data_IF_723102353454
#
_entry.id   IF_723102353454
#
_cell.length_a   1.000
_cell.length_b   1.000
_cell.length_c   1.000
_cell.angle_alpha   90.00
_cell.angle_beta   90.00
_cell.angle_gamma   90.00
#
_symmetry.space_group_name_H-M   'P 1'
#
loop_
_entity.id
_entity.type
_entity.pdbx_description
1 polymer ?
#
# COMPACT_ATOMS: atom_id res chain seq x y z
N UNK A 1 -19.83 18.43 20.38
CA UNK A 1 -20.95 17.64 19.75
C UNK A 1 -20.03 16.46 18.87
N UNK A 2 -19.81 15.56 19.28
CA UNK A 2 -18.56 14.76 18.60
C UNK A 2 -19.48 14.06 17.27
N UNK A 3 -18.67 14.54 16.13
CA UNK A 3 -19.74 14.27 14.65
C UNK A 3 -19.45 13.06 14.69
N UNK A 4 -20.75 11.89 13.74
CA UNK A 4 -21.15 11.00 14.55
C UNK A 4 -21.01 10.40 12.94
N UNK A 5 -19.25 9.60 12.69
CA UNK A 5 -19.13 8.88 11.62
C UNK A 5 -19.96 7.76 11.61
N UNK A 6 -20.61 7.64 10.42
CA UNK A 6 -20.88 6.29 9.53
C UNK A 6 -19.89 5.28 9.72
N UNK A 7 -21.04 3.91 9.88
CA UNK A 7 -19.76 2.69 9.89
C UNK A 7 -20.29 2.65 8.78
N UNK A 8 -19.18 2.22 7.70
CA UNK A 8 -19.64 1.17 6.67
C UNK A 8 -19.08 -0.03 5.87
N UNK A 9 -18.37 -0.42 7.06
CA UNK A 9 -17.64 -1.96 7.03
C UNK A 9 -17.41 -2.41 8.30
N UNK A 10 -18.45 -2.94 9.23
CA UNK A 10 -18.19 -3.32 10.15
C UNK A 10 -17.04 -4.82 10.14
N UNK A 11 -16.61 -4.95 11.07
CA UNK A 11 -15.77 -6.76 11.62
C UNK A 11 -16.95 -7.91 11.91
N UNK A 12 -17.27 -8.75 11.30
CA UNK A 12 -17.90 -9.64 11.78
C UNK A 12 -17.49 -10.24 12.73
N UNK A 13 -18.27 -10.24 14.04
CA UNK A 13 -18.04 -10.77 15.07
C UNK A 13 -17.29 -12.06 14.94
N UNK A 14 -17.73 -13.02 14.28
CA UNK A 14 -17.10 -14.53 14.19
C UNK A 14 -15.87 -14.47 13.65
N UNK A 15 -14.97 -13.44 13.19
CA UNK A 15 -13.92 -13.66 12.60
C UNK A 15 -13.10 -12.43 13.39
N UNK A 16 -14.13 -11.33 14.59
CA UNK A 16 -12.99 -10.64 14.83
C UNK A 16 -11.98 -11.40 15.50
N UNK A 17 -11.86 -12.47 16.35
CA UNK A 17 -11.06 -13.26 17.15
C UNK A 17 -9.52 -13.70 16.36
N UNK A 18 -9.86 -14.13 15.22
CA UNK A 18 -8.83 -14.43 14.57
C UNK A 18 -8.24 -13.84 13.59
N UNK A 19 -8.34 -12.32 13.93
CA UNK A 19 -7.54 -10.84 13.15
C UNK A 19 -6.40 -11.09 14.06
N UNK A 20 -5.74 -10.30 13.56
CA UNK A 20 -4.40 -9.25 14.71
C UNK A 20 -5.14 -8.46 15.44
N UNK A 21 -4.98 -8.22 16.27
CA UNK A 21 -5.28 -7.64 17.69
C UNK A 21 -5.04 -5.68 17.13
N UNK A 22 -3.92 -5.32 16.12
CA UNK A 22 -3.50 -4.35 15.90
C UNK A 22 -4.33 -4.00 14.71
N UNK A 23 -4.74 -5.06 13.56
CA UNK A 23 -5.68 -4.45 12.57
C UNK A 23 -7.04 -4.39 12.89
N UNK A 24 -7.50 -5.20 14.03
CA UNK A 24 -8.87 -5.03 14.68
C UNK A 24 -8.64 -3.79 15.35
N UNK A 25 -8.10 -2.60 15.95
CA UNK A 25 -7.79 -1.91 16.61
C UNK A 25 -7.73 -0.58 15.07
N UNK A 26 -6.98 -0.81 14.76
CA UNK A 26 -7.10 0.29 13.36
C UNK A 26 -7.97 0.59 12.31
N UNK A 27 -8.79 -0.66 12.08
CA UNK A 27 -10.08 -0.56 11.60
C UNK A 27 -10.96 -0.33 12.41
N UNK A 28 -11.43 -0.59 13.18
CA UNK A 28 -12.24 0.12 14.49
C UNK A 28 -12.19 1.99 14.48
N UNK A 29 -10.65 1.75 14.74
CA UNK A 29 -10.52 3.57 14.97
C UNK A 29 -10.97 4.52 13.42
N UNK A 30 -10.77 3.62 12.13
CA UNK A 30 -9.86 4.56 10.87
C UNK A 30 -10.77 3.78 9.57
N UNK A 31 -10.49 2.47 9.24
CA UNK A 31 -10.69 1.78 8.60
C UNK A 31 -12.53 1.95 8.38
N UNK A 32 -13.26 1.13 9.12
CA UNK A 32 -14.48 1.31 9.01
C UNK A 32 -15.67 2.10 8.47
N UNK A 33 -15.27 3.06 8.72
CA UNK A 33 -15.67 4.71 8.38
C UNK A 33 -15.23 4.91 6.77
N UNK A 34 -14.45 4.15 5.93
CA UNK A 34 -14.22 4.51 4.45
C UNK A 34 -15.68 3.81 3.94
N UNK A 35 -16.11 4.36 2.75
CA UNK A 35 -16.85 4.08 2.45
C UNK A 35 -16.01 3.13 1.17
N UNK A 36 -17.03 1.96 0.86
CA UNK A 36 -16.08 0.81 0.05
C UNK A 36 -16.23 1.18 -1.28
N UNK A 37 -15.53 1.00 -2.41
CA UNK A 37 -15.08 1.20 -3.16
C UNK A 37 -16.24 0.70 -4.58
N UNK A 38 -16.91 -0.73 -4.17
CA UNK A 38 -17.85 -1.65 -4.97
C UNK A 38 -19.17 -1.14 -4.30
N UNK A 39 -19.34 -0.05 -3.35
CA UNK A 39 -21.13 0.62 -3.35
C UNK A 39 -20.64 1.89 -3.97
N UNK A 40 -19.99 2.51 -5.09
CA UNK A 40 -19.49 3.81 -5.70
C UNK A 40 -19.98 3.28 -6.81
N UNK A 41 -20.81 3.80 -7.62
CA UNK A 41 -20.75 4.54 -9.25
C UNK A 41 -18.98 4.36 -9.68
N UNK A 42 -19.21 3.11 -10.79
CA UNK A 42 -17.84 3.36 -11.69
C UNK A 42 -17.55 4.28 -12.39
N UNK A 43 -16.15 4.92 -12.11
CA UNK A 43 -15.77 5.66 -12.97
C UNK A 43 -14.32 5.61 -12.66
N UNK A 44 -13.51 6.25 -14.17
CA UNK A 44 -12.18 5.61 -14.63
C UNK A 44 -11.60 6.97 -13.51
N UNK A 45 -12.02 8.17 -13.40
CA UNK A 45 -11.22 8.96 -12.64
C UNK A 45 -10.84 8.72 -10.88
N UNK A 46 -11.69 7.49 -10.68
CA UNK A 46 -11.67 6.27 -9.38
C UNK A 46 -10.02 6.00 -8.88
N UNK A 47 -9.06 5.65 -10.56
CA UNK A 47 -7.72 5.58 -10.22
C UNK A 47 -6.71 6.10 -9.63
N UNK A 48 -7.13 7.84 -10.07
CA UNK A 48 -6.31 8.59 -9.23
C UNK A 48 -6.92 9.41 -8.19
N UNK A 49 -8.19 8.42 -7.57
CA UNK A 49 -7.94 9.40 -6.02
C UNK A 49 -6.95 8.73 -4.98
N UNK A 50 -6.75 9.74 -4.12
CA UNK A 50 -5.94 9.49 -3.31
C UNK A 50 -6.08 8.35 -2.06
N UNK A 51 -5.28 7.43 -2.20
CA UNK A 51 -5.84 6.31 -1.32
C UNK A 51 -5.99 6.74 0.12
N UNK A 52 -7.46 6.13 0.85
CA UNK A 52 -7.69 6.11 2.09
C UNK A 52 -6.55 6.10 2.84
N UNK A 53 -6.11 5.00 2.52
CA UNK A 53 -4.88 4.78 3.57
C UNK A 53 -3.17 5.10 3.62
N UNK A 54 -3.54 6.32 2.65
CA UNK A 54 -2.46 6.48 2.56
C UNK A 54 -1.25 7.13 3.83
N UNK A 55 -2.50 7.41 4.77
CA UNK A 55 -1.60 8.09 6.00
C UNK A 55 -0.89 6.97 7.08
N UNK A 56 -1.84 5.41 6.59
CA UNK A 56 -0.81 4.73 7.06
C UNK A 56 -0.17 3.46 6.50
N UNK A 57 0.86 4.50 5.27
CA UNK A 57 2.03 3.82 4.54
C UNK A 57 3.16 3.71 5.37
N UNK A 58 3.80 2.62 5.10
CA UNK A 58 5.09 2.45 5.74
C UNK A 58 6.00 3.68 5.83
N UNK A 59 6.67 3.92 6.84
CA UNK A 59 7.87 5.07 6.32
C UNK A 59 8.74 4.20 5.15
N UNK A 60 9.53 5.15 4.35
CA UNK A 60 10.29 4.94 3.54
C UNK A 60 10.91 4.17 4.23
N UNK A 61 11.68 2.84 3.35
CA UNK A 61 13.38 2.14 4.00
C UNK A 61 14.42 3.20 3.17
N UNK A 62 15.24 3.38 3.58
CA UNK A 62 16.58 3.79 2.76
C UNK A 62 17.43 3.16 2.02
N UNK A 63 17.79 3.89 0.83
CA UNK A 63 18.46 3.07 -0.03
C UNK A 63 19.54 3.66 -0.47
N UNK A 64 20.88 3.03 -1.31
CA UNK A 64 21.92 3.80 -1.70
C UNK A 64 22.06 4.49 -2.89
N UNK A 65 20.91 4.05 -3.89
CA UNK A 65 20.52 4.16 -5.16
C UNK A 65 18.95 4.62 -5.55
N UNK A 66 18.60 5.41 -6.32
CA UNK A 66 17.50 4.94 -6.49
C UNK A 66 17.42 5.79 -8.29
N UNK A 67 16.59 5.17 -9.16
CA UNK A 67 16.35 5.95 -10.83
C UNK A 67 15.40 5.26 -11.30
N UNK A 68 14.88 5.82 -12.44
CA UNK A 68 13.74 5.28 -13.25
C UNK A 68 14.16 4.86 -14.78
N UNK A 69 14.06 4.13 -14.77
CA UNK A 69 14.93 3.34 -16.46
C UNK A 69 13.84 3.20 -17.48
N UNK A 70 13.90 3.00 -18.98
CA UNK A 70 13.00 2.86 -19.41
C UNK A 70 13.79 1.51 -20.53
N UNK A 71 13.26 0.41 -20.22
CA UNK A 71 13.87 -1.03 -20.52
C UNK A 71 13.03 -1.21 -22.10
N UNK A 72 14.43 -1.20 -22.91
CA UNK A 72 13.57 -1.90 -24.27
C UNK A 72 12.49 -0.81 -25.28
N UNK A 73 12.30 0.60 -24.51
CA UNK A 73 11.54 1.97 -25.19
C UNK A 73 10.43 2.00 -25.09
N UNK A 74 9.90 1.17 -23.70
CA UNK A 74 8.80 0.72 -23.47
C UNK A 74 8.12 0.74 -22.34
N UNK A 75 9.36 -0.02 -21.45
CA UNK A 75 8.93 -0.45 -19.89
C UNK A 75 9.53 0.36 -19.11
N UNK A 76 8.59 1.19 -18.42
CA UNK A 76 9.20 2.20 -17.47
C UNK A 76 9.33 1.34 -16.33
N UNK A 77 10.91 1.45 -15.61
CA UNK A 77 10.84 0.79 -14.55
C UNK A 77 12.23 1.78 -13.28
N UNK A 78 11.21 1.38 -11.92
CA UNK A 78 12.14 1.83 -10.74
C UNK A 78 13.25 1.00 -10.67
N UNK A 79 14.11 1.78 -10.40
CA UNK A 79 15.12 0.68 -9.92
C UNK A 79 15.89 1.22 -8.52
N UNK A 80 15.56 0.25 -6.93
CA UNK A 80 16.63 0.35 -5.91
C UNK A 80 17.63 -0.36 -5.85
N UNK A 81 18.92 0.46 -5.11
CA UNK A 81 20.16 -0.47 -5.00
C UNK A 81 20.31 -0.14 -3.38
N UNK A 82 20.71 -0.93 -2.87
CA UNK A 82 20.32 -1.06 -1.46
C UNK A 82 21.95 -0.20 -1.29
N UNK A 83 21.70 0.17 0.31
CA UNK A 83 23.75 0.89 0.59
C UNK A 83 24.51 -0.16 1.16
N UNK A 84 25.34 0.57 1.05
CA UNK A 84 26.78 -0.44 1.08
C UNK A 84 27.26 -1.17 -0.29
N UNK A 85 28.53 -1.98 0.00
CA UNK A 85 29.02 -2.41 -1.07
C UNK A 85 28.09 -3.84 -1.63
N UNK A 86 28.20 -4.14 -2.81
CA UNK A 86 27.48 -5.71 -2.99
C UNK A 86 27.75 -6.79 -2.33
N UNK A 87 27.52 -7.94 -2.12
CA UNK A 87 28.08 -9.00 -1.60
C UNK A 87 29.04 -9.69 -2.64
N UNK A 88 29.68 -9.54 -3.57
CA UNK A 88 29.80 -10.26 -4.47
C UNK A 88 30.48 -9.60 -5.63
N UNK A 89 31.40 -9.81 -6.38
CA UNK A 89 32.20 -9.01 -7.90
C UNK A 89 30.85 -9.12 -8.86
N UNK A 90 30.17 -10.70 -8.72
CA UNK A 90 28.73 -10.46 -9.58
C UNK A 90 27.86 -9.49 -8.99
N UNK A 91 27.78 -8.59 -8.14
CA UNK A 91 26.65 -7.66 -7.86
C UNK A 91 25.74 -8.15 -6.45
N UNK A 92 24.55 -7.53 -6.99
CA UNK A 92 23.72 -7.93 -5.65
C UNK A 92 22.60 -9.06 -6.35
N UNK A 93 21.63 -9.99 -5.82
CA UNK A 93 20.72 -10.24 -5.92
C UNK A 93 19.71 -9.39 -6.48
N UNK A 94 18.86 -9.81 -7.48
CA UNK A 94 17.99 -8.76 -8.37
C UNK A 94 16.71 -9.38 -7.73
N UNK A 95 15.56 -8.79 -7.45
CA UNK A 95 13.89 -9.15 -7.29
C UNK A 95 13.50 -7.85 -8.49
N UNK A 96 12.76 -8.42 -9.40
CA UNK A 96 11.96 -8.36 -10.27
C UNK A 96 10.51 -8.03 -9.74
N UNK A 97 10.17 -6.89 -8.87
CA UNK A 97 8.90 -6.58 -8.78
C UNK A 97 7.89 -5.85 -9.52
N UNK A 98 6.24 -6.94 -9.68
CA UNK A 98 5.60 -6.49 -10.33
C UNK A 98 4.13 -6.29 -9.06
N UNK A 99 3.74 -4.77 -8.88
CA UNK A 99 2.93 -4.44 -7.74
C UNK A 99 1.30 -5.32 -8.14
N UNK A 100 0.90 -5.75 -6.95
CA UNK A 100 -0.52 -6.38 -7.32
C UNK A 100 -1.61 -4.71 -7.46
N UNK A 101 -2.84 -5.51 -7.30
CA UNK A 101 -3.65 -4.33 -7.79
C UNK A 101 -4.44 -4.34 -8.92
#
# INVERSE_FOLDING_TARGET
MADQRTIHQPIHPSVRAKLDPEYVALHDAIIQYMEPSEARPWDPASRSAPNPLAHTTQKLSPVGRQWDEEIGGEIQVRVFVPEGPAPSEAGWPCLVWFHGG
#
